data_IF_730976237124
#
_entry.id   IF_730976237124
#
_cell.length_a   1.000
_cell.length_b   1.000
_cell.length_c   1.000
_cell.angle_alpha   90.00
_cell.angle_beta   90.00
_cell.angle_gamma   90.00
#
_symmetry.space_group_name_H-M   'P 1'
#
loop_
_entity.id
_entity.type
_entity.pdbx_description
1 polymer ?
#
# COMPACT_ATOMS: atom_id res chain seq x y z
N UNK A 1 46.95 -24.92 6.30
CA UNK A 1 46.13 -23.63 6.38
C UNK A 1 44.54 -24.20 6.09
N UNK A 2 43.90 -24.25 6.98
CA UNK A 2 42.20 -24.36 6.63
C UNK A 2 41.88 -24.12 8.25
N UNK A 3 40.98 -22.83 7.47
CA UNK A 3 41.10 -21.94 9.15
C UNK A 3 40.24 -20.32 8.44
N UNK A 4 40.02 -20.24 6.80
CA UNK A 4 38.87 -18.98 6.71
C UNK A 4 37.84 -19.41 5.92
N UNK A 5 37.34 -20.69 5.73
CA UNK A 5 35.94 -20.87 5.46
C UNK A 5 35.06 -20.82 6.63
N UNK A 6 35.31 -21.70 7.69
CA UNK A 6 33.87 -20.99 8.81
C UNK A 6 33.66 -19.93 9.22
N UNK A 7 35.05 -18.73 9.01
CA UNK A 7 34.80 -17.62 9.92
C UNK A 7 34.03 -17.22 9.21
N UNK A 8 33.97 -16.86 7.91
CA UNK A 8 33.10 -16.22 6.75
C UNK A 8 31.73 -16.97 6.55
N UNK A 9 31.40 -17.52 7.19
CA UNK A 9 29.74 -18.54 7.07
C UNK A 9 29.75 -18.43 8.63
N UNK A 10 29.92 -18.23 9.28
CA UNK A 10 29.85 -17.30 10.79
C UNK A 10 29.44 -16.07 10.80
N UNK A 11 30.74 -15.13 9.74
CA UNK A 11 30.00 -13.74 9.26
C UNK A 11 28.17 -13.51 8.74
N UNK A 12 28.40 -14.34 7.92
CA UNK A 12 27.29 -14.23 7.22
C UNK A 12 26.42 -14.77 7.79
N UNK A 13 25.82 -15.93 8.81
CA UNK A 13 25.07 -16.30 10.00
C UNK A 13 24.61 -15.49 10.75
N UNK A 14 25.24 -14.63 11.22
CA UNK A 14 25.20 -13.38 12.22
C UNK A 14 24.64 -12.59 11.30
N UNK A 15 24.85 -11.91 9.92
CA UNK A 15 24.67 -11.06 9.25
C UNK A 15 23.03 -10.96 8.85
N UNK A 16 22.98 -12.72 8.54
CA UNK A 16 21.39 -13.14 8.37
C UNK A 16 20.54 -12.99 9.45
N UNK A 17 21.10 -13.36 10.42
CA UNK A 17 19.95 -13.35 12.03
C UNK A 17 19.90 -11.55 11.98
N UNK A 18 20.93 -10.87 11.77
CA UNK A 18 20.42 -9.53 11.83
C UNK A 18 19.50 -8.72 11.03
N UNK A 19 19.43 -8.97 10.01
CA UNK A 19 18.33 -8.75 8.56
C UNK A 19 17.21 -9.41 9.29
N UNK A 20 16.90 -10.52 9.70
CA UNK A 20 15.56 -11.38 10.43
C UNK A 20 15.26 -10.55 11.56
N UNK A 21 16.20 -10.02 12.43
CA UNK A 21 15.32 -9.26 13.70
C UNK A 21 14.73 -7.85 13.04
N UNK A 22 15.59 -7.22 12.13
CA UNK A 22 14.85 -6.32 11.43
C UNK A 22 13.63 -6.28 10.76
N UNK A 23 13.67 -7.20 10.45
CA UNK A 23 12.36 -7.97 9.61
C UNK A 23 11.16 -8.29 10.76
N UNK A 24 11.76 -9.31 11.18
CA UNK A 24 10.34 -9.09 12.31
C UNK A 24 10.15 -8.05 13.06
N UNK A 25 10.92 -7.44 13.41
CA UNK A 25 10.37 -5.87 14.08
C UNK A 25 9.66 -5.01 13.60
N UNK A 26 9.86 -4.72 12.49
CA UNK A 26 9.10 -4.01 11.26
C UNK A 26 7.56 -4.87 11.44
N UNK A 27 7.88 -6.08 11.04
CA UNK A 27 6.50 -6.49 10.85
C UNK A 27 5.52 -6.92 12.16
N UNK A 28 6.21 -6.90 12.73
CA UNK A 28 5.29 -6.49 14.76
C UNK A 28 5.20 -5.28 14.91
N UNK A 29 5.44 -4.10 14.41
CA UNK A 29 5.34 -2.58 13.97
C UNK A 29 3.86 -2.41 13.86
N UNK A 30 4.34 -3.23 12.24
CA UNK A 30 2.66 -3.12 12.01
C UNK A 30 1.57 -3.79 12.12
N UNK A 31 1.96 -4.82 12.80
CA UNK A 31 0.99 -6.05 13.45
C UNK A 31 0.66 -5.48 15.09
N UNK A 32 0.78 -4.23 15.25
CA UNK A 32 0.24 -3.95 16.86
C UNK A 32 1.20 -4.55 17.92
N UNK A 33 2.38 -5.64 17.63
CA UNK A 33 3.03 -6.16 18.66
C UNK A 33 4.07 -6.32 19.12
N UNK A 34 4.82 -5.00 18.41
CA UNK A 34 5.64 -4.25 19.35
C UNK A 34 5.40 -3.89 20.85
N UNK A 35 6.60 -3.64 21.67
CA UNK A 35 6.85 -3.21 22.80
C UNK A 35 7.29 -1.39 22.48
N UNK A 36 7.37 -0.27 23.86
CA UNK A 36 7.36 0.53 23.95
C UNK A 36 6.74 1.40 22.56
N UNK A 37 5.78 1.69 22.32
CA UNK A 37 4.97 2.60 21.14
C UNK A 37 5.69 2.31 19.88
N UNK A 38 6.42 1.83 19.68
CA UNK A 38 7.17 1.42 18.09
C UNK A 38 6.07 1.17 16.78
N UNK A 39 4.81 0.72 17.47
CA UNK A 39 3.53 0.54 16.55
C UNK A 39 3.44 1.39 15.32
N UNK A 40 2.69 0.81 14.28
CA UNK A 40 2.42 1.87 13.48
C UNK A 40 1.02 2.19 13.78
N UNK A 41 0.97 3.59 13.69
CA UNK A 41 -0.44 4.13 13.90
C UNK A 41 -1.82 3.28 13.37
N UNK A 42 -2.62 3.44 13.47
CA UNK A 42 -4.23 2.88 12.69
C UNK A 42 -5.05 4.12 12.98
N UNK A 43 -5.93 3.93 11.83
CA UNK A 43 -7.09 4.80 11.53
C UNK A 43 -8.02 4.33 12.47
N UNK A 44 -9.06 4.85 13.09
CA UNK A 44 -10.21 4.32 13.65
C UNK A 44 -10.81 2.83 12.54
N UNK A 45 -10.76 2.84 10.82
CA UNK A 45 -11.18 2.28 10.40
C UNK A 45 -9.93 1.11 9.86
N UNK A 46 -8.64 1.21 11.12
CA UNK A 46 -7.68 -0.38 10.72
C UNK A 46 -6.81 -0.09 9.70
N UNK A 47 -6.67 0.77 9.19
CA UNK A 47 -5.92 1.15 8.29
C UNK A 47 -4.52 1.72 8.99
N UNK A 48 -3.08 1.40 8.79
CA UNK A 48 -1.52 1.20 8.71
C UNK A 48 -2.04 2.87 8.18
N UNK A 49 -1.35 3.77 9.29
CA UNK A 49 -1.09 5.22 9.00
C UNK A 49 0.23 5.68 9.40
N UNK A 50 1.45 5.88 8.61
CA UNK A 50 2.43 6.49 8.64
C UNK A 50 2.90 8.14 8.35
N UNK A 51 1.82 8.38 7.50
CA UNK A 51 1.75 10.02 7.46
C UNK A 51 0.51 10.27 6.58
N UNK A 52 0.31 12.17 6.69
CA UNK A 52 -0.84 12.18 6.00
C UNK A 52 -0.77 12.07 4.01
N UNK A 53 0.18 12.69 3.55
CA UNK A 53 0.60 12.74 2.44
C UNK A 53 0.77 11.22 1.83
N UNK A 54 0.12 10.89 1.07
CA UNK A 54 0.36 9.60 0.24
C UNK A 54 0.70 8.47 0.94
N UNK A 55 -0.12 8.11 1.96
CA UNK A 55 -0.13 6.98 3.22
C UNK A 55 -0.20 5.84 2.42
N UNK A 56 -1.14 5.59 1.18
CA UNK A 56 -1.18 4.33 0.58
C UNK A 56 0.27 3.67 0.08
N UNK A 57 1.08 4.50 0.20
CA UNK A 57 2.92 3.68 -0.27
C UNK A 57 2.79 2.86 0.79
N UNK A 58 2.92 3.52 1.80
CA UNK A 58 3.27 2.63 3.16
C UNK A 58 2.45 1.21 3.41
N UNK A 59 1.11 1.08 3.01
CA UNK A 59 0.25 0.29 3.07
C UNK A 59 0.66 -1.09 2.25
N UNK A 60 0.77 -0.05 1.24
CA UNK A 60 0.81 -1.67 0.20
C UNK A 60 2.32 -1.97 -0.01
N UNK A 61 3.17 -0.90 0.69
CA UNK A 61 4.58 -1.72 1.11
C UNK A 61 4.42 -2.51 2.29
N UNK A 62 3.97 -1.81 3.13
CA UNK A 62 3.53 -2.79 4.45
C UNK A 62 3.00 -4.49 3.79
N UNK A 63 1.78 -4.07 3.43
CA UNK A 63 1.07 -5.34 2.75
C UNK A 63 1.47 -6.19 1.95
N UNK A 64 2.63 -5.67 0.88
CA UNK A 64 3.53 -6.92 0.02
C UNK A 64 4.52 -7.36 1.21
N UNK A 65 5.05 -6.82 2.06
CA UNK A 65 6.31 -7.16 2.67
C UNK A 65 5.52 -8.72 4.09
N UNK A 66 4.45 -7.74 4.35
CA UNK A 66 3.75 -8.98 5.30
C UNK A 66 3.24 -10.38 4.46
N UNK A 67 2.93 -9.97 3.27
CA UNK A 67 2.34 -11.42 1.88
C UNK A 67 3.65 -12.07 2.05
N UNK A 68 4.47 -11.49 1.95
CA UNK A 68 5.91 -12.23 1.80
C UNK A 68 6.91 -12.98 2.98
N UNK A 69 6.63 -12.64 4.11
CA UNK A 69 6.98 -12.49 5.70
C UNK A 69 6.31 -13.76 5.49
N UNK A 70 5.07 -13.42 5.61
CA UNK A 70 4.04 -15.29 5.72
C UNK A 70 4.23 -16.00 5.49
N UNK A 71 4.59 -16.11 3.83
CA UNK A 71 5.20 -17.25 2.97
C UNK A 71 6.40 -17.90 3.22
N UNK A 72 7.53 -17.21 3.62
CA UNK A 72 8.52 -17.68 4.71
C UNK A 72 8.14 -18.13 5.70
N UNK A 73 7.31 -17.69 6.12
CA UNK A 73 7.19 -18.22 7.73
C UNK A 73 6.60 -19.55 7.65
N UNK A 74 5.71 -19.76 7.05
CA UNK A 74 4.84 -21.10 6.76
C UNK A 74 5.76 -22.24 5.96
N UNK A 75 6.98 -21.56 5.23
CA UNK A 75 7.93 -22.20 4.32
C UNK A 75 9.04 -23.17 5.90
N UNK A 76 9.10 -21.97 6.44
CA UNK A 76 10.47 -22.34 7.62
C UNK A 76 9.70 -23.18 8.77
N UNK A 77 8.06 -23.31 8.56
CA UNK A 77 6.92 -24.06 10.13
C UNK A 77 7.55 -23.19 10.90
N UNK A 78 7.27 -21.50 11.11
CA UNK A 78 7.63 -21.47 12.09
C UNK A 78 6.67 -19.84 12.63
N UNK A 79 6.42 -19.58 13.42
CA UNK A 79 5.38 -18.26 13.98
C UNK A 79 6.27 -17.16 13.95
N UNK A 80 5.96 -15.62 13.42
CA UNK A 80 6.34 -14.95 13.85
C UNK A 80 6.59 -14.32 15.75
N UNK A 81 7.98 -14.27 15.93
CA UNK A 81 7.89 -13.85 17.32
C UNK A 81 7.57 -12.60 17.67
N UNK A 82 6.99 -12.09 18.39
CA UNK A 82 6.78 -10.44 18.55
C UNK A 82 7.11 -10.25 20.15
N UNK A 83 7.66 -9.02 20.82
CA UNK A 83 7.36 -8.82 22.28
C UNK A 83 6.33 -8.90 22.67
N UNK A 84 4.96 -8.97 22.19
CA UNK A 84 3.40 -8.75 22.97
C UNK A 84 2.75 -10.40 22.63
N UNK A 85 3.81 -11.11 21.74
CA UNK A 85 3.40 -12.73 21.78
C UNK A 85 3.81 -12.94 20.03
N UNK A 86 3.32 -14.16 19.65
CA UNK A 86 3.68 -15.17 18.57
C UNK A 86 2.50 -14.93 17.73
N UNK A 87 2.45 -14.63 16.71
CA UNK A 87 1.89 -14.74 15.38
C UNK A 87 1.91 -15.66 14.49
N UNK A 88 0.95 -16.91 13.87
CA UNK A 88 1.00 -17.58 13.06
C UNK A 88 1.48 -16.72 11.28
N UNK A 89 1.89 -17.94 10.60
CA UNK A 89 2.04 -17.47 9.47
C UNK A 89 0.19 -16.69 8.82
N UNK A 90 -0.82 -17.52 9.33
CA UNK A 90 -1.90 -17.14 8.74
C UNK A 90 -2.45 -15.83 9.35
N UNK A 91 -2.21 -15.67 10.68
CA UNK A 91 -2.49 -14.36 11.04
C UNK A 91 -1.96 -12.91 10.27
N UNK A 92 -0.70 -13.37 10.14
CA UNK A 92 0.43 -12.18 9.23
C UNK A 92 -0.70 -12.02 8.37
N UNK A 93 -0.76 -13.08 7.47
CA UNK A 93 -1.66 -13.74 6.23
C UNK A 93 -2.87 -12.18 6.05
N UNK A 94 -3.49 -12.93 7.15
CA UNK A 94 -4.89 -12.19 7.35
C UNK A 94 -5.10 -10.75 7.22
N UNK A 95 -3.82 -10.20 7.91
CA UNK A 95 -3.82 -8.67 8.68
C UNK A 95 -3.22 -7.85 7.18
N UNK A 96 -2.45 -8.61 6.17
CA UNK A 96 -2.43 -8.15 5.17
C UNK A 96 -3.57 -8.22 3.82
N UNK A 97 -4.13 -8.89 4.04
CA UNK A 97 -5.68 -9.25 3.64
C UNK A 97 -6.48 -8.07 3.98
N UNK A 98 -6.24 -7.58 5.20
CA UNK A 98 -7.22 -6.43 5.53
C UNK A 98 -6.94 -5.28 5.32
N UNK A 99 -5.43 -5.23 5.30
CA UNK A 99 -4.99 -3.68 4.39
C UNK A 99 -5.26 -3.67 2.97
N UNK A 100 -5.39 -4.87 2.10
CA UNK A 100 -5.56 -4.85 1.08
C UNK A 100 -7.14 -4.24 0.64
N UNK A 101 -8.14 -5.25 1.72
CA UNK A 101 -9.71 -5.34 1.16
C UNK A 101 -9.96 -3.95 1.65
N UNK A 102 -9.04 -3.21 2.79
CA UNK A 102 -9.48 -1.80 3.04
C UNK A 102 -9.59 -0.95 1.90
N UNK A 103 -7.90 -1.25 0.83
CA UNK A 103 -7.88 -0.22 -0.22
C UNK A 103 -9.09 -0.36 -1.17
N UNK A 104 -9.60 -1.68 -1.31
CA UNK A 104 -10.93 -1.91 -2.32
C UNK A 104 -11.92 -1.47 -1.63
N UNK A 105 -12.30 -1.36 -0.88
CA UNK A 105 -13.73 -0.46 -0.09
C UNK A 105 -13.80 -1.17 1.24
N UNK A 106 -13.59 -1.76 1.84
CA UNK A 106 -13.40 -2.63 3.11
C UNK A 106 -13.37 -1.51 4.02
N UNK A 107 -13.52 -0.50 3.88
CA UNK A 107 -13.29 1.11 4.84
C UNK A 107 -15.04 1.99 5.37
N UNK A 108 -14.60 2.81 6.14
CA UNK A 108 -15.86 3.50 6.72
C UNK A 108 -16.63 4.55 6.19
N UNK A 109 -15.83 4.49 4.61
CA UNK A 109 -16.50 5.62 3.71
C UNK A 109 -16.87 4.48 2.61
N UNK A 110 -16.97 2.99 2.97
CA UNK A 110 -17.12 2.42 1.28
C UNK A 110 -16.65 2.78 -0.12
N UNK A 111 -15.55 2.94 -0.09
CA UNK A 111 -14.62 4.00 -1.25
C UNK A 111 -13.68 2.73 -1.53
N UNK A 112 -13.93 2.22 -2.84
CA UNK A 112 -12.56 1.53 -3.04
C UNK A 112 -11.06 2.73 -3.32
N UNK A 113 -10.08 2.77 -2.91
CA UNK A 113 -9.22 3.70 -3.14
C UNK A 113 -8.04 3.30 -4.79
N UNK A 114 -8.43 2.25 -5.35
CA UNK A 114 -8.38 1.73 -6.82
C UNK A 114 -9.29 2.30 -7.67
N UNK A 115 -8.80 3.37 -8.95
CA UNK A 115 -9.82 3.75 -9.48
C UNK A 115 -10.31 2.81 -10.47
N UNK A 116 -11.30 3.22 -10.88
CA UNK A 116 -12.02 1.96 -11.89
C UNK A 116 -12.11 0.75 -11.38
N UNK A 117 -12.36 0.51 -9.75
CA UNK A 117 -12.41 -0.82 -8.88
C UNK A 117 -13.43 -0.60 -8.06
N UNK A 118 -14.73 -1.72 -8.24
CA UNK A 118 -15.99 -1.68 -7.20
C UNK A 118 -17.09 -0.88 -7.61
N UNK A 119 -17.80 -0.43 -6.03
CA UNK A 119 -18.98 0.31 -6.83
C UNK A 119 -19.01 2.06 -6.86
N UNK A 120 -17.65 2.36 -6.04
CA UNK A 120 -17.15 3.35 -5.76
C UNK A 120 -16.18 3.36 -5.61
N UNK A 121 -15.50 4.74 -6.52
CA UNK A 121 -14.45 5.13 -6.29
C UNK A 121 -13.85 6.61 -6.87
N UNK A 122 -12.30 7.11 -6.01
CA UNK A 122 -12.22 8.54 -6.75
C UNK A 122 -12.63 8.62 -8.34
N UNK A 123 -13.21 9.88 -8.73
CA UNK A 123 -13.30 10.35 -9.79
C UNK A 123 -12.78 11.71 -9.90
N UNK A 124 -12.09 12.44 -9.05
CA UNK A 124 -11.40 13.29 -9.25
C UNK A 124 -10.05 13.59 -8.66
N UNK A 125 -9.25 12.47 -9.79
CA UNK A 125 -7.85 11.81 -9.40
C UNK A 125 -6.71 13.27 -9.56
N UNK A 126 -5.89 13.53 -8.88
CA UNK A 126 -4.93 14.40 -9.31
C UNK A 126 -3.97 14.06 -10.50
N UNK A 127 -4.62 13.85 -11.47
CA UNK A 127 -3.75 13.19 -12.67
C UNK A 127 -3.94 14.41 -13.52
N UNK A 128 -3.11 15.20 -14.41
CA UNK A 128 -2.99 15.49 -15.69
C UNK A 128 -3.48 15.19 -16.22
N UNK A 129 -3.18 14.01 -17.32
CA UNK A 129 -3.91 13.46 -18.61
C UNK A 129 -5.24 13.20 -18.29
N UNK A 130 -5.53 12.67 -16.71
CA UNK A 130 -6.78 12.08 -16.48
C UNK A 130 -7.53 13.26 -16.90
N UNK A 131 -7.59 14.52 -16.00
CA UNK A 131 -8.66 16.07 -15.94
C UNK A 131 -8.73 16.39 -17.12
N UNK A 132 -7.28 16.46 -18.22
CA UNK A 132 -7.44 16.77 -19.31
C UNK A 132 -8.26 16.33 -20.49
N UNK A 133 -9.20 16.76 -21.51
CA UNK A 133 -9.89 16.22 -22.51
C UNK A 133 -9.03 15.39 -23.03
N UNK A 134 -10.11 14.11 -23.50
CA UNK A 134 -9.22 13.19 -24.32
C UNK A 134 -8.76 13.40 -25.75
N UNK A 135 -7.85 12.96 -25.83
CA UNK A 135 -7.26 13.41 -27.87
C UNK A 135 -8.11 12.74 -28.57
N UNK A 136 -8.71 11.97 -28.15
CA UNK A 136 -9.96 11.58 -29.09
C UNK A 136 -11.07 12.45 -29.36
N UNK A 137 -11.44 13.28 -28.54
CA UNK A 137 -12.30 14.46 -28.10
C UNK A 137 -12.23 15.35 -29.01
N UNK A 138 -10.77 15.99 -28.73
CA UNK A 138 -10.09 17.36 -29.03
C UNK A 138 -8.61 17.25 -29.06
N UNK A 139 -8.35 17.16 -30.31
CA UNK A 139 -7.39 17.77 -31.01
C UNK A 139 -6.21 18.74 -30.93
N UNK A 140 -6.94 19.74 -30.41
CA UNK A 140 -6.45 20.79 -30.30
C UNK A 140 -5.10 21.05 -29.51
N UNK A 141 -4.56 22.16 -29.69
CA UNK A 141 -3.38 22.16 -29.02
C UNK A 141 -3.32 22.83 -27.48
N UNK A 142 -2.83 22.34 -26.76
CA UNK A 142 -2.98 22.63 -24.97
C UNK A 142 -1.95 23.81 -24.96
N UNK A 143 -2.23 25.02 -24.57
CA UNK A 143 -1.29 25.56 -24.21
C UNK A 143 -0.17 25.55 -22.94
N UNK A 144 0.66 25.79 -22.18
CA UNK A 144 1.26 26.09 -21.53
C UNK A 144 0.64 26.04 -19.91
N UNK A 145 -0.67 26.86 -19.42
CA UNK A 145 -1.56 27.19 -18.65
C UNK A 145 -2.43 26.72 -18.86
N UNK A 146 -3.26 26.65 -20.19
CA UNK A 146 -4.44 26.07 -20.31
C UNK A 146 -5.10 24.87 -19.69
N UNK A 147 -4.07 23.66 -19.12
CA UNK A 147 -4.20 22.85 -18.27
C UNK A 147 -4.49 23.19 -17.08
N UNK A 148 -4.02 23.98 -16.39
CA UNK A 148 -4.71 24.60 -14.97
C UNK A 148 -5.86 25.22 -15.19
N UNK A 149 -5.82 25.99 -16.07
CA UNK A 149 -7.17 26.92 -16.29
C UNK A 149 -8.39 26.68 -16.06
N UNK A 150 -8.31 25.75 -17.37
CA UNK A 150 -9.94 24.54 -17.83
C UNK A 150 -10.00 23.73 -17.06
N UNK A 151 -9.00 22.66 -17.01
CA UNK A 151 -9.11 21.30 -15.81
C UNK A 151 -8.79 21.06 -15.25
N UNK A 152 -7.84 21.84 -14.08
CA UNK A 152 -7.44 21.81 -12.88
C UNK A 152 -8.32 22.03 -11.82
N UNK A 153 -9.32 22.92 -11.98
CA UNK A 153 -10.42 23.33 -11.58
C UNK A 153 -11.39 22.96 -11.00
N UNK A 154 -11.67 21.80 -12.18
CA UNK A 154 -13.10 21.45 -12.95
C UNK A 154 -13.66 20.67 -11.83
N UNK A 155 -15.65 21.19 -11.61
CA UNK A 155 -15.73 19.97 -10.57
C UNK A 155 -16.08 19.04 -11.23
N UNK A 156 -16.13 18.81 -12.13
CA UNK A 156 -16.90 17.50 -13.21
C UNK A 156 -15.48 16.35 -13.01
N UNK A 157 -16.01 14.84 -13.03
CA UNK A 157 -15.43 13.89 -13.00
C UNK A 157 -14.26 14.31 -14.26
N UNK A 158 -13.16 13.42 -13.85
CA UNK A 158 -11.86 13.28 -14.80
C UNK A 158 -12.38 12.93 -15.98
N UNK A 159 -12.38 13.29 -17.19
CA UNK A 159 -13.10 12.57 -18.55
C UNK A 159 -11.88 11.31 -18.77
N UNK A 160 -11.26 11.26 -18.65
CA UNK A 160 -10.27 9.54 -18.54
C UNK A 160 -9.86 9.14 -17.51
N UNK A 161 -10.50 8.09 -16.99
CA UNK A 161 -10.48 6.95 -15.96
C UNK A 161 -9.01 6.56 -15.76
N UNK A 162 -8.97 6.60 -14.83
CA UNK A 162 -7.41 6.40 -14.39
C UNK A 162 -7.14 4.79 -13.96
N UNK A 163 -7.47 3.98 -14.68
CA UNK A 163 -7.94 2.33 -14.33
C UNK A 163 -6.58 1.80 -13.92
N UNK A 164 -6.95 1.10 -12.47
CA UNK A 164 -6.15 0.26 -11.50
C UNK A 164 -5.13 1.56 -11.08
N UNK A 165 -4.82 2.50 -11.18
CA UNK A 165 -4.43 3.26 -10.05
C UNK A 165 -4.79 3.50 -8.89
N UNK A 166 -3.59 3.44 -7.57
CA UNK A 166 -4.07 3.83 -6.23
C UNK A 166 -3.61 4.83 -6.07
N UNK A 167 -4.62 5.76 -5.24
CA UNK A 167 -4.69 6.96 -4.89
C UNK A 167 -3.89 7.26 -3.65
N UNK A 168 -3.49 8.29 -3.02
CA UNK A 168 -3.23 8.89 -1.69
C UNK A 168 -3.57 7.91 -0.49
N UNK A 169 -5.09 7.41 -0.84
CA UNK A 169 -5.73 7.15 0.54
C UNK A 169 -6.56 8.22 1.59
N UNK A 170 -6.91 8.10 2.27
CA UNK A 170 -7.98 8.92 3.20
C UNK A 170 -6.62 9.29 4.44
N UNK A 171 -7.52 10.46 5.22
CA UNK A 171 -6.35 10.81 6.15
C UNK A 171 -6.83 10.30 7.69
N UNK A 172 -6.16 10.44 8.44
CA UNK A 172 -5.68 10.19 10.20
C UNK A 172 -7.38 9.54 10.68
N UNK A 173 -8.33 10.20 10.28
CA UNK A 173 -9.85 9.65 10.78
C UNK A 173 -10.57 8.47 9.83
N UNK A 174 -9.86 8.11 8.70
CA UNK A 174 -10.31 7.59 7.68
C UNK A 174 -11.18 8.35 6.80
N UNK A 175 -10.62 9.72 6.51
CA UNK A 175 -11.81 10.94 6.02
C UNK A 175 -11.18 11.15 4.58
N UNK A 176 -11.78 11.11 3.78
CA UNK A 176 -11.38 11.28 2.40
C UNK A 176 -12.24 12.13 1.35
N UNK A 177 -11.58 13.04 1.01
CA UNK A 177 -12.15 14.03 -0.54
C UNK A 177 -11.36 13.91 -1.48
N UNK A 178 -12.46 13.77 -2.35
CA UNK A 178 -11.86 12.92 -3.79
C UNK A 178 -12.15 14.72 -4.86
N UNK A 179 -11.17 15.30 -4.27
CA UNK A 179 -11.10 16.51 -5.50
C UNK A 179 -9.93 17.07 -5.72
N UNK A 180 -9.84 17.60 -7.10
CA UNK A 180 -8.62 17.41 -7.33
C UNK A 180 -7.18 18.10 -7.52
N UNK A 181 -8.02 19.10 -6.47
CA UNK A 181 -6.53 19.90 -5.75
C UNK A 181 -6.57 19.56 -4.12
N UNK A 182 -6.77 18.56 -3.57
CA UNK A 182 -6.21 17.42 -2.60
C UNK A 182 -5.53 16.67 -2.94
N UNK A 183 -4.47 16.96 -3.51
CA UNK A 183 -3.07 16.03 -3.71
C UNK A 183 -2.52 15.15 -2.77
N UNK A 184 -2.71 15.54 -1.39
CA UNK A 184 -2.48 14.64 -0.60
C UNK A 184 -2.62 13.15 -0.57
N UNK A 185 -4.51 13.31 -0.95
CA UNK A 185 -5.14 11.90 -1.13
C UNK A 185 -5.44 11.47 -2.10
N UNK A 186 -5.75 12.14 -3.21
CA UNK A 186 -5.89 11.90 -4.51
C UNK A 186 -5.03 12.09 -5.88
N UNK A 187 -3.75 12.25 -5.18
CA UNK A 187 -2.83 11.74 -5.85
C UNK A 187 -2.43 10.34 -6.44
N UNK A 188 -2.17 9.59 -7.64
CA UNK A 188 -2.02 8.87 -8.62
C UNK A 188 -0.50 8.28 -8.54
N UNK A 189 0.03 7.70 -7.82
CA UNK A 189 1.15 7.17 -8.04
C UNK A 189 2.04 5.64 -8.15
N UNK A 190 2.70 5.67 -9.24
CA UNK A 190 3.45 4.23 -9.71
C UNK A 190 4.00 3.38 -8.28
N UNK A 191 4.44 3.74 -7.63
CA UNK A 191 4.58 3.53 -6.22
C UNK A 191 3.74 3.12 -5.20
N UNK A 192 2.32 3.50 -5.40
CA UNK A 192 1.36 2.87 -4.86
C UNK A 192 1.00 1.71 -5.45
N UNK A 193 0.68 1.45 -6.50
CA UNK A 193 0.28 0.44 -7.56
C UNK A 193 1.36 -0.48 -7.51
N UNK A 194 2.99 -0.52 -7.89
CA UNK A 194 3.71 -1.60 -8.00
C UNK A 194 3.80 -2.52 -7.07
N UNK A 195 3.92 -2.12 -5.56
CA UNK A 195 3.48 -3.15 -4.88
C UNK A 195 2.62 -3.93 -4.42
N UNK A 196 1.10 -3.17 -4.82
CA UNK A 196 -0.30 -3.80 -4.76
C UNK A 196 -0.07 -4.93 -6.26
N UNK A 197 0.48 -4.49 -6.85
CA UNK A 197 0.51 -5.85 -8.22
C UNK A 197 1.08 -6.90 -7.21
N UNK A 198 1.79 -7.34 -6.59
CA UNK A 198 2.64 -8.84 -5.62
C UNK A 198 1.29 -8.97 -4.81
N UNK A 199 0.46 -8.08 -4.21
CA UNK A 199 -0.26 -8.01 -3.11
C UNK A 199 -1.59 -9.16 -4.29
N UNK A 200 -2.07 -8.53 -4.71
CA UNK A 200 -3.18 -8.93 -6.15
C UNK A 200 -2.80 -10.20 -6.39
N UNK A 201 -1.93 -10.80 -6.97
CA UNK A 201 -0.70 -12.15 -7.11
C UNK A 201 -1.41 -13.17 -6.68
N UNK A 202 -1.07 -12.59 -4.89
CA UNK A 202 -0.82 -13.73 -4.13
C UNK A 202 -2.86 -13.61 -3.73
N UNK A 203 -3.15 -12.95 -3.94
CA UNK A 203 -4.47 -12.98 -3.25
C UNK A 203 -5.55 -13.37 -4.42
N UNK A 204 -5.20 -13.75 -5.45
CA UNK A 204 -5.68 -14.43 -6.93
C UNK A 204 -5.44 -15.76 -7.15
N UNK A 205 -4.16 -16.39 -6.88
CA UNK A 205 -3.92 -17.84 -6.66
C UNK A 205 -5.26 -18.76 -5.58
N UNK A 206 -5.78 -19.30 -6.51
CA UNK A 206 -6.61 -20.04 -5.36
C UNK A 206 -5.85 -20.99 -4.89
N UNK A 207 -6.45 -20.93 -3.10
CA UNK A 207 -5.82 -21.92 -2.09
C UNK A 207 -5.11 -23.19 -2.86
N UNK A 208 -3.76 -23.11 -2.50
CA UNK A 208 -3.23 -24.76 -2.69
C UNK A 208 -3.83 -25.50 -1.53
N UNK A 209 -4.45 -26.47 -2.10
CA UNK A 209 -5.03 -27.71 -1.27
C UNK A 209 -3.92 -28.59 -1.05
#
# INVERSE_FOLDING_TARGET
MEGGGGRIQDQQRNTLQKYRSKAEHYLCSCLGMSSNDSNVRRTPGGLLFVRRWNNMQYVAGAAFLLIVFSDQLALAHEDLHCPRGSLSPQEVLSFAKAQLDYILGSNPMGISYMVGFGPRYPTRVHHRAASTVPYKEDKSFIGCAQGYDAWFSRQMPNPNVLVGAIVGGPGAEDEFRDLRGNYMQTEACTYNTAQMVGVFARFSQPERR
#
